data_IF_841908032348
#
_entry.id   IF_841908032348
#
_cell.length_a   1.000
_cell.length_b   1.000
_cell.length_c   1.000
_cell.angle_alpha   90.00
_cell.angle_beta   90.00
_cell.angle_gamma   90.00
#
_symmetry.space_group_name_H-M   'P 1'
#
loop_
_entity.id
_entity.type
_entity.pdbx_description
1 polymer ?
#
# COMPACT_ATOMS: atom_id res chain seq x y z
N UNK A 1 19.44 49.54 17.05
CA UNK A 1 18.74 49.98 16.67
C UNK A 1 19.10 51.02 15.42
N UNK A 2 18.36 50.44 14.55
CA UNK A 2 18.38 50.62 13.23
C UNK A 2 16.98 50.18 12.45
N UNK A 3 15.78 51.16 11.80
CA UNK A 3 14.80 50.67 11.81
C UNK A 3 15.20 50.55 10.28
N UNK A 4 14.55 49.22 9.54
CA UNK A 4 14.30 48.73 8.13
C UNK A 4 13.27 49.17 7.71
N UNK A 5 13.30 50.15 6.44
CA UNK A 5 11.80 51.23 5.52
C UNK A 5 11.38 49.09 5.12
N UNK A 6 9.88 50.00 5.13
CA UNK A 6 8.86 48.64 4.44
C UNK A 6 8.84 49.40 3.20
N UNK A 7 9.49 49.08 2.35
CA UNK A 7 9.78 48.78 0.91
C UNK A 7 10.88 47.66 -0.35
N UNK A 8 10.39 46.60 0.16
CA UNK A 8 10.53 45.91 -0.49
C UNK A 8 10.24 44.24 -0.91
N UNK A 9 8.53 44.81 -0.31
CA UNK A 9 7.49 43.98 -0.86
C UNK A 9 6.60 44.23 -1.77
N UNK A 10 6.76 44.03 -2.88
CA UNK A 10 6.46 43.83 -4.30
C UNK A 10 6.79 43.70 -5.55
N UNK A 11 7.80 42.54 -5.32
CA UNK A 11 8.40 41.83 -6.80
C UNK A 11 8.81 40.44 -6.71
N UNK A 12 7.49 39.69 -6.23
CA UNK A 12 7.43 38.12 -6.27
C UNK A 12 5.97 37.67 -6.83
N UNK A 13 5.23 38.26 -7.84
CA UNK A 13 4.34 37.29 -8.28
C UNK A 13 4.67 37.17 -9.50
N UNK A 14 5.37 35.85 -10.36
CA UNK A 14 5.21 35.38 -11.49
C UNK A 14 6.33 34.67 -11.40
N UNK A 15 6.36 32.83 -11.48
CA UNK A 15 7.29 31.82 -11.49
C UNK A 15 6.53 30.79 -11.08
N UNK A 16 5.71 29.79 -11.99
CA UNK A 16 5.75 28.47 -11.58
C UNK A 16 7.26 28.13 -11.54
N UNK A 17 7.93 27.33 -10.74
CA UNK A 17 8.90 26.26 -10.70
C UNK A 17 8.10 25.55 -10.07
N UNK A 18 7.54 24.69 -11.12
CA UNK A 18 7.48 23.10 -10.92
C UNK A 18 8.89 22.10 -10.11
N UNK A 19 8.77 22.35 -8.82
CA UNK A 19 10.25 21.70 -8.44
C UNK A 19 9.55 20.50 -8.09
N UNK A 20 9.76 18.99 -9.20
CA UNK A 20 10.04 17.90 -9.29
C UNK A 20 11.33 17.54 -7.98
N UNK A 21 10.80 17.41 -7.18
CA UNK A 21 11.91 17.05 -6.19
C UNK A 21 11.16 15.36 -5.40
N UNK A 22 11.88 14.54 -5.99
CA UNK A 22 11.26 12.84 -5.71
C UNK A 22 12.53 13.30 -4.03
N UNK A 23 12.25 13.59 -3.29
CA UNK A 23 12.89 12.43 -1.98
C UNK A 23 12.62 11.32 -1.16
N UNK A 24 13.14 10.61 -0.78
CA UNK A 24 12.87 9.04 -0.71
C UNK A 24 11.74 9.47 0.64
N UNK A 25 11.14 8.59 1.06
CA UNK A 25 9.71 8.94 1.96
C UNK A 25 10.39 8.02 3.64
N UNK A 26 11.21 9.86 3.96
CA UNK A 26 10.83 9.62 5.59
C UNK A 26 10.64 11.26 5.90
N UNK A 27 9.54 11.49 5.92
CA UNK A 27 8.94 12.79 6.07
C UNK A 27 7.33 12.83 5.46
N UNK A 28 6.41 13.08 6.36
CA UNK A 28 5.24 13.51 6.02
C UNK A 28 5.25 14.09 5.03
N UNK A 29 4.65 13.67 3.78
CA UNK A 29 4.77 14.48 2.29
C UNK A 29 3.26 14.89 1.89
N UNK A 30 2.98 16.58 2.07
CA UNK A 30 1.53 17.34 1.88
C UNK A 30 1.78 17.05 0.48
N UNK A 31 0.41 16.21 -0.06
CA UNK A 31 -0.01 16.27 -1.23
C UNK A 31 -1.00 17.19 -1.54
N UNK A 32 -1.05 18.00 -2.43
CA UNK A 32 -2.09 18.97 -2.89
C UNK A 32 -2.94 18.15 -3.88
N UNK A 33 -4.19 17.54 -3.32
CA UNK A 33 -5.48 17.44 -3.90
C UNK A 33 -6.41 18.73 -4.14
N UNK A 34 -6.05 18.56 -5.48
CA UNK A 34 -7.16 19.85 -5.92
C UNK A 34 -8.51 19.44 -6.49
N UNK A 35 -9.28 20.28 -5.61
CA UNK A 35 -10.60 20.18 -5.54
C UNK A 35 -11.18 20.14 -7.47
N UNK A 36 -12.02 19.54 -7.15
CA UNK A 36 -12.67 18.57 -8.82
C UNK A 36 -12.77 19.60 -9.72
N UNK A 37 -12.33 20.10 -10.70
CA UNK A 37 -12.66 21.33 -12.00
C UNK A 37 -14.14 20.86 -12.45
N UNK A 38 -14.79 21.49 -11.90
CA UNK A 38 -16.84 21.51 -12.34
C UNK A 38 -16.43 21.74 -13.76
N UNK A 39 -15.79 21.26 -14.42
CA UNK A 39 -16.16 21.86 -16.06
C UNK A 39 -17.31 21.15 -16.99
N UNK A 40 -18.01 21.06 -16.01
CA UNK A 40 -19.63 20.60 -16.65
C UNK A 40 -20.84 21.10 -16.16
N UNK A 41 -21.38 21.80 -17.15
CA UNK A 41 -22.26 22.75 -16.95
C UNK A 41 -23.27 22.40 -15.64
N UNK A 42 -23.66 23.14 -14.86
CA UNK A 42 -24.86 22.32 -13.33
C UNK A 42 -25.87 21.68 -14.14
N UNK A 43 -25.67 20.42 -13.83
CA UNK A 43 -27.10 19.61 -14.03
C UNK A 43 -27.90 19.72 -12.82
N UNK A 44 -29.03 20.50 -12.77
CA UNK A 44 -29.92 20.25 -11.85
C UNK A 44 -29.87 19.21 -10.88
N UNK A 45 -29.14 19.89 -9.02
CA UNK A 45 -29.33 18.63 -8.47
C UNK A 45 -30.17 17.48 -8.28
N UNK A 46 -30.28 16.67 -8.29
CA UNK A 46 -31.26 15.20 -8.58
C UNK A 46 -31.54 14.51 -7.41
N UNK A 47 -31.11 14.99 -6.00
CA UNK A 47 -31.06 14.71 -4.87
C UNK A 47 -29.83 13.52 -4.47
N UNK A 48 -29.98 12.85 -3.62
CA UNK A 48 -28.59 12.03 -3.38
C UNK A 48 -29.00 11.07 -3.93
N UNK A 49 -28.39 10.63 -5.07
CA UNK A 49 -27.62 9.38 -5.47
C UNK A 49 -27.02 8.39 -5.16
N UNK A 50 -27.55 7.03 -5.51
CA UNK A 50 -26.72 5.99 -4.61
C UNK A 50 -27.20 4.69 -5.30
N UNK A 51 -26.35 3.61 -5.16
CA UNK A 51 -26.76 2.57 -5.47
C UNK A 51 -26.32 1.33 -4.00
N UNK A 52 -26.07 1.74 -2.96
CA UNK A 52 -26.54 1.46 -1.51
C UNK A 52 -28.10 1.55 -1.01
N UNK A 53 -28.14 0.41 -0.59
CA UNK A 53 -29.84 -0.12 -0.28
C UNK A 53 -29.76 -0.19 1.56
N UNK A 54 -30.90 0.93 1.59
CA UNK A 54 -31.27 0.29 3.40
C UNK A 54 -30.60 0.79 4.47
N UNK A 55 -30.29 2.19 4.07
CA UNK A 55 -29.72 3.30 4.85
C UNK A 55 -29.92 2.83 6.76
N UNK A 56 -29.47 2.64 7.81
CA UNK A 56 -29.52 2.97 8.98
C UNK A 56 -28.89 4.75 9.99
N UNK A 57 -29.34 5.12 10.02
CA UNK A 57 -29.07 6.38 10.37
C UNK A 57 -29.11 6.42 12.44
N UNK A 58 -27.27 6.33 12.83
CA UNK A 58 -27.25 5.70 13.70
C UNK A 58 -26.47 7.41 14.53
N UNK A 59 -27.21 8.06 15.27
CA UNK A 59 -26.45 9.34 15.73
C UNK A 59 -26.89 10.59 14.98
N UNK A 60 -26.90 11.95 15.17
CA UNK A 60 -26.41 13.13 14.24
C UNK A 60 -28.11 13.42 13.37
N UNK A 61 -27.57 14.52 13.16
CA UNK A 61 -28.80 15.01 11.63
C UNK A 61 -28.77 14.23 10.09
N UNK A 62 -29.32 13.09 9.93
CA UNK A 62 -29.31 13.20 8.78
C UNK A 62 -30.35 13.49 7.74
N UNK A 63 -30.25 13.79 6.54
CA UNK A 63 -31.65 14.20 5.69
C UNK A 63 -31.36 14.32 4.41
N UNK A 64 -31.92 13.50 3.88
CA UNK A 64 -31.52 13.92 2.12
C UNK A 64 -32.98 14.92 1.89
N UNK A 65 -31.54 15.95 0.77
CA UNK A 65 -32.08 17.00 0.00
C UNK A 65 -32.11 16.81 -0.92
N UNK A 66 -32.30 18.03 -1.88
CA UNK A 66 -31.98 18.42 -3.66
C UNK A 66 -30.40 17.99 -3.89
N UNK A 67 -29.59 18.47 -2.67
CA UNK A 67 -28.30 18.43 -2.95
C UNK A 67 -27.07 17.34 -2.51
N UNK A 68 -28.52 16.33 -1.88
CA UNK A 68 -27.67 15.01 -1.45
C UNK A 68 -28.01 14.58 -0.17
N UNK A 69 -27.60 13.90 0.28
CA UNK A 69 -27.28 13.13 1.53
C UNK A 69 -27.08 14.85 2.87
N UNK A 70 -27.48 15.23 3.31
CA UNK A 70 -27.04 16.32 4.07
C UNK A 70 -26.52 15.47 6.04
N UNK A 71 -25.78 16.17 6.47
CA UNK A 71 -25.50 15.70 7.99
C UNK A 71 -24.61 16.57 9.06
N UNK A 72 -25.50 16.60 9.74
CA UNK A 72 -25.00 17.31 10.80
C UNK A 72 -24.34 16.64 11.66
N UNK A 73 -23.30 16.75 12.20
CA UNK A 73 -22.33 15.85 13.15
C UNK A 73 -21.41 17.04 14.53
N UNK A 74 -22.04 18.35 14.44
CA UNK A 74 -21.35 19.12 15.29
C UNK A 74 -21.78 19.25 16.47
N UNK A 75 -20.67 18.58 17.48
CA UNK A 75 -20.34 18.35 18.75
C UNK A 75 -21.32 17.44 19.26
N UNK A 76 -21.36 16.57 18.56
CA UNK A 76 -22.32 15.23 18.07
C UNK A 76 -21.17 13.80 18.21
N UNK A 77 -19.89 13.87 18.32
CA UNK A 77 -18.62 12.83 17.69
C UNK A 77 -19.08 12.07 16.92
N UNK A 78 -19.22 10.39 16.74
CA UNK A 78 -19.39 9.74 15.67
C UNK A 78 -20.41 9.73 15.05
N UNK A 79 -21.59 9.96 13.98
CA UNK A 79 -22.73 9.84 13.16
C UNK A 79 -22.97 9.39 12.29
N UNK A 80 -23.30 7.84 12.13
CA UNK A 80 -23.14 6.81 11.28
C UNK A 80 -24.45 6.75 10.09
N UNK A 81 -24.46 6.19 8.80
CA UNK A 81 -24.73 5.66 8.10
C UNK A 81 -24.42 4.53 7.53
N UNK A 82 -25.22 3.60 7.98
CA UNK A 82 -24.91 2.13 7.79
C UNK A 82 -25.92 1.60 6.49
N UNK A 83 -25.02 1.01 5.50
CA UNK A 83 -26.20 0.13 4.53
C UNK A 83 -26.39 -0.67 5.15
N UNK A 84 -27.41 -1.61 4.25
CA UNK A 84 -27.47 -3.13 4.68
C UNK A 84 -26.73 -3.68 2.87
N UNK A 85 -26.21 -3.09 2.11
CA UNK A 85 -25.12 -3.37 1.22
C UNK A 85 -24.03 -4.07 1.80
N UNK A 86 -23.56 -5.47 1.62
CA UNK A 86 -22.07 -6.36 1.97
C UNK A 86 -21.21 -6.19 0.79
N UNK A 87 -20.22 -6.24 0.87
CA UNK A 87 -18.91 -6.06 -0.46
C UNK A 87 -17.88 -6.94 0.19
N UNK A 88 -17.29 -7.43 -0.62
CA UNK A 88 -15.87 -8.07 -0.38
C UNK A 88 -14.57 -7.33 -1.36
N UNK A 89 -14.91 -7.47 -2.81
CA UNK A 89 -14.17 -6.94 -3.60
C UNK A 89 -14.43 -5.52 -4.32
N UNK A 90 -14.11 -4.79 -4.58
CA UNK A 90 -15.10 -3.54 -4.60
C UNK A 90 -14.79 -2.26 -5.25
N UNK A 91 -15.18 -1.73 -5.96
CA UNK A 91 -14.82 0.29 -5.50
C UNK A 91 -16.01 0.48 -5.22
N UNK A 92 -15.63 1.91 -3.92
CA UNK A 92 -16.78 2.01 -3.54
C UNK A 92 -16.58 4.05 -3.24
N UNK A 93 -16.68 4.88 -3.50
CA UNK A 93 -16.89 6.12 -3.60
C UNK A 93 -18.19 7.06 -3.23
N UNK A 94 -17.46 8.10 -3.15
CA UNK A 94 -19.28 9.25 -2.74
C UNK A 94 -18.36 10.23 -2.62
N UNK A 95 -19.13 11.41 -3.23
CA UNK A 95 -18.44 13.06 -3.14
C UNK A 95 -19.31 13.66 -2.02
N UNK A 96 -18.33 14.41 -1.48
CA UNK A 96 -18.49 15.37 -0.18
C UNK A 96 -18.27 16.98 -0.03
N UNK A 97 -18.81 17.18 -0.02
CA UNK A 97 -18.99 19.08 -0.05
C UNK A 97 -18.86 19.18 1.98
N UNK A 98 -18.04 20.26 2.32
CA UNK A 98 -17.67 20.74 3.28
C UNK A 98 -18.87 21.69 3.54
N UNK A 99 -19.68 22.12 4.78
CA UNK A 99 -20.20 23.24 4.80
C UNK A 99 -19.59 23.83 5.95
N UNK A 100 -19.10 23.16 6.92
CA UNK A 100 -17.68 23.70 7.55
C UNK A 100 -17.44 22.77 8.23
N UNK A 101 -15.73 23.32 7.73
CA UNK A 101 -14.26 22.30 7.53
C UNK A 101 -13.89 21.65 9.03
N UNK A 102 -14.39 21.33 9.90
CA UNK A 102 -14.37 21.25 11.45
C UNK A 102 -14.00 19.82 11.68
N UNK A 103 -14.71 18.82 10.90
CA UNK A 103 -14.75 17.05 11.01
C UNK A 103 -14.39 16.54 9.82
N UNK A 104 -14.55 15.01 10.02
CA UNK A 104 -14.43 14.35 9.03
C UNK A 104 -15.44 13.44 8.41
N UNK A 105 -15.44 13.32 7.03
CA UNK A 105 -15.88 12.58 6.23
C UNK A 105 -15.68 11.31 5.59
N UNK A 106 -16.04 10.20 6.68
CA UNK A 106 -15.58 8.96 6.42
C UNK A 106 -16.20 7.83 5.19
N UNK A 107 -15.47 7.13 4.57
CA UNK A 107 -15.99 6.29 3.86
C UNK A 107 -16.38 4.96 4.93
N UNK A 108 -16.89 3.61 5.14
CA UNK A 108 -16.61 2.71 6.27
C UNK A 108 -17.28 1.74 4.95
N UNK A 109 -15.98 0.25 5.17
CA UNK A 109 -16.24 -0.77 4.88
C UNK A 109 -16.00 -2.05 5.55
N UNK A 110 -17.03 -2.90 4.93
CA UNK A 110 -15.96 -4.21 5.48
C UNK A 110 -16.47 -4.53 7.41
N UNK A 111 -17.76 -3.83 7.59
CA UNK A 111 -18.20 -3.46 8.86
C UNK A 111 -19.04 -4.84 8.80
N UNK A 112 -18.61 -5.01 10.73
CA UNK A 112 -18.84 -6.38 11.17
C UNK A 112 -20.76 -6.02 11.66
N UNK A 113 -21.39 -5.87 11.61
CA UNK A 113 -22.88 -4.60 11.48
C UNK A 113 -23.02 -4.86 13.56
N UNK A 114 -22.41 -4.79 14.00
CA UNK A 114 -21.99 -4.65 15.61
C UNK A 114 -21.46 -3.17 15.97
N UNK A 115 -22.21 -2.47 16.70
CA UNK A 115 -21.78 -1.12 17.27
C UNK A 115 -21.30 -0.90 18.60
N UNK A 116 -21.82 -2.06 19.20
CA UNK A 116 -21.18 -2.34 20.68
C UNK A 116 -19.71 -2.75 20.75
N UNK A 117 -19.48 -3.24 19.52
CA UNK A 117 -18.20 -3.96 19.02
C UNK A 117 -18.02 -4.01 17.51
N UNK A 118 -17.33 -2.46 17.26
CA UNK A 118 -17.03 -2.22 15.98
C UNK A 118 -16.07 -3.03 15.25
N UNK A 119 -15.83 -3.42 14.10
CA UNK A 119 -14.97 -4.21 13.43
C UNK A 119 -15.11 -3.43 11.95
N UNK A 120 -14.29 -2.73 11.21
CA UNK A 120 -14.25 -2.20 9.64
C UNK A 120 -13.08 -1.76 9.35
N UNK A 121 -13.15 -1.28 8.28
CA UNK A 121 -11.94 -0.57 7.75
C UNK A 121 -12.95 1.20 7.68
N UNK A 122 -11.98 1.86 7.71
CA UNK A 122 -12.65 3.38 7.20
C UNK A 122 -11.47 4.41 6.70
N UNK A 123 -11.66 5.30 5.81
CA UNK A 123 -11.04 5.90 5.06
C UNK A 123 -11.66 7.15 5.56
N UNK A 124 -11.02 8.35 5.37
CA UNK A 124 -11.64 9.70 5.75
C UNK A 124 -11.01 10.63 4.99
N UNK A 125 -11.23 11.99 4.94
CA UNK A 125 -10.39 13.74 4.84
C UNK A 125 -11.47 14.04 5.85
N UNK A 126 -10.27 14.74 6.79
CA UNK A 126 -10.53 15.46 8.06
C UNK A 126 -10.49 16.60 8.07
N UNK A 127 -11.13 17.36 7.83
CA UNK A 127 -11.03 19.16 7.24
C UNK A 127 -10.41 19.87 8.60
N UNK A 128 -10.97 19.66 10.03
CA UNK A 128 -9.84 19.85 11.11
C UNK A 128 -8.20 20.00 11.22
N UNK A 129 -8.11 18.66 10.85
CA UNK A 129 -6.82 18.03 11.13
C UNK A 129 -5.92 18.05 9.68
N UNK A 130 -6.23 19.14 8.30
CA UNK A 130 -6.08 18.49 7.16
C UNK A 130 -5.17 17.66 6.65
N UNK A 131 -5.89 16.31 6.89
CA UNK A 131 -5.58 15.01 6.78
C UNK A 131 -6.31 13.99 6.18
N UNK A 132 -6.09 13.35 5.32
CA UNK A 132 -6.46 11.97 4.97
C UNK A 132 -6.20 10.67 5.49
N UNK A 133 -7.22 10.04 6.35
CA UNK A 133 -6.76 8.99 6.77
C UNK A 133 -6.71 7.65 6.64
N UNK A 134 -6.59 6.62 6.74
CA UNK A 134 -7.14 5.27 6.57
C UNK A 134 -6.42 4.21 7.92
N UNK A 135 -7.94 3.52 8.32
CA UNK A 135 -7.91 3.47 9.90
C UNK A 135 -8.36 1.88 9.52
N UNK A 136 -8.32 0.89 10.87
CA UNK A 136 -8.94 -0.25 11.25
C UNK A 136 -9.24 -0.04 12.57
N UNK A 137 -10.81 -0.33 12.61
CA UNK A 137 -11.31 -0.41 14.00
C UNK A 137 -11.14 -1.74 14.30
N UNK A 138 -10.85 -2.54 15.41
CA UNK A 138 -10.67 -3.83 16.23
C UNK A 138 -11.57 -4.03 17.06
N UNK A 139 -11.62 -5.24 17.48
CA UNK A 139 -12.83 -5.02 18.64
C UNK A 139 -12.45 -4.33 20.03
N UNK A 140 -13.17 -4.46 20.93
CA UNK A 140 -13.20 -3.37 21.74
C UNK A 140 -13.36 -1.95 20.99
N UNK A 141 -13.54 -1.79 19.75
CA UNK A 141 -13.59 -0.01 19.35
C UNK A 141 -11.94 0.18 19.39
N UNK A 142 -10.86 -0.21 19.04
CA UNK A 142 -9.74 0.27 18.92
C UNK A 142 -9.78 0.97 17.56
N UNK A 143 -8.83 1.75 17.44
CA UNK A 143 -8.68 2.60 16.40
C UNK A 143 -6.99 2.40 16.45
N UNK A 144 -6.70 1.45 14.91
CA UNK A 144 -5.27 1.15 14.27
C UNK A 144 -4.92 2.46 13.34
N UNK A 145 -4.52 3.67 13.35
CA UNK A 145 -4.10 4.39 12.15
C UNK A 145 -3.17 3.31 11.65
N UNK A 146 -3.64 3.10 9.95
CA UNK A 146 -2.73 2.52 8.90
C UNK A 146 -1.59 3.25 8.31
N UNK A 147 -2.11 4.33 7.59
CA UNK A 147 -1.67 4.96 7.21
C UNK A 147 -2.51 6.63 6.92
N UNK A 148 -1.36 7.65 6.99
CA UNK A 148 -1.59 9.43 6.72
C UNK A 148 -1.19 9.93 6.07
N UNK A 149 -1.77 11.15 5.21
CA UNK A 149 -1.51 12.19 4.53
C UNK A 149 -1.63 13.24 4.96
N UNK A 150 -0.97 14.33 4.34
CA UNK A 150 -1.43 15.88 4.99
C UNK A 150 -2.23 16.24 3.72
N UNK A 151 -4.20 16.75 3.69
CA UNK A 151 -4.30 17.05 2.42
C UNK A 151 -5.21 18.29 2.85
N UNK A 152 -4.68 19.33 2.29
CA UNK A 152 -5.77 20.81 2.42
C UNK A 152 -7.04 20.69 1.83
N UNK A 153 -8.21 20.58 2.91
CA UNK A 153 -9.31 20.29 2.92
C UNK A 153 -9.95 21.60 2.83
N UNK A 154 -10.94 22.13 2.09
CA UNK A 154 -11.65 23.60 2.32
C UNK A 154 -13.07 23.80 2.23
N UNK A 155 -13.54 24.76 2.55
CA UNK A 155 -15.45 24.73 2.45
C UNK A 155 -15.59 24.61 1.67
N UNK A 156 -17.19 24.47 1.44
CA UNK A 156 -17.96 24.10 -0.34
C UNK A 156 -16.98 23.66 -1.16
N UNK A 157 -16.28 23.24 -1.29
CA UNK A 157 -15.90 22.65 -2.37
C UNK A 157 -15.89 21.08 -2.22
N UNK A 158 -15.79 20.66 -3.39
CA UNK A 158 -16.03 18.99 -3.17
C UNK A 158 -15.05 18.19 -3.57
N UNK A 159 -14.75 17.43 -2.78
CA UNK A 159 -14.18 16.13 -2.34
C UNK A 159 -14.73 14.65 -3.34
N UNK A 160 -13.90 14.08 -4.32
CA UNK A 160 -14.31 12.43 -3.83
C UNK A 160 -13.67 11.46 -3.79
N UNK A 161 -14.12 10.62 -2.35
CA UNK A 161 -13.22 9.95 -1.72
C UNK A 161 -13.51 8.49 -2.70
N UNK A 162 -12.96 7.89 -2.50
CA UNK A 162 -12.59 6.93 -3.28
C UNK A 162 -11.76 4.74 -2.63
N UNK A 163 -13.04 4.05 -2.34
CA UNK A 163 -11.76 3.32 -1.88
C UNK A 163 -11.30 2.12 -3.19
N UNK A 164 -10.69 1.11 -3.42
CA UNK A 164 -10.29 -0.09 -3.68
C UNK A 164 -10.17 -0.87 -3.06
N UNK A 165 -11.01 -1.87 -3.22
CA UNK A 165 -10.50 -3.07 -1.71
C UNK A 165 -10.77 -4.43 -2.49
N UNK A 166 -9.34 -4.94 -2.73
CA UNK A 166 -9.57 -6.47 -3.20
C UNK A 166 -8.39 -7.03 -2.69
N UNK A 167 -9.44 -8.49 -2.10
CA UNK A 167 -8.74 -9.27 -1.50
C UNK A 167 -8.59 -8.68 0.23
N UNK A 168 -6.89 -8.62 0.41
CA UNK A 168 -6.05 -8.05 1.52
C UNK A 168 -5.74 -6.28 1.09
N UNK A 169 -5.85 -6.42 -0.28
CA UNK A 169 -5.25 -4.67 -0.70
C UNK A 169 -6.05 -3.73 -0.64
N UNK A 170 -6.03 -2.72 -0.05
CA UNK A 170 -6.70 -1.37 0.03
C UNK A 170 -5.68 -0.35 -0.44
N UNK A 171 -6.80 0.25 -1.37
CA UNK A 171 -6.08 1.64 -1.91
C UNK A 171 -7.30 2.37 -1.85
N UNK A 172 -6.86 3.74 -1.03
CA UNK A 172 -7.79 4.66 -0.96
C UNK A 172 -7.02 6.01 -1.87
N UNK A 173 -7.84 6.87 -2.61
CA UNK A 173 -8.08 8.42 -2.96
C UNK A 173 -8.47 9.20 -2.86
N UNK A 174 -8.33 10.54 -3.19
CA UNK A 174 -9.25 11.45 -2.69
C UNK A 174 -8.78 12.47 -4.46
N UNK A 175 -9.91 12.94 -5.01
CA UNK A 175 -9.69 13.39 -6.67
C UNK A 175 -9.08 12.52 -7.59
N UNK A 176 -8.90 11.26 -7.21
CA UNK A 176 -7.92 10.45 -7.86
C UNK A 176 -6.60 10.43 -7.66
N UNK A 177 -6.17 11.02 -6.48
CA UNK A 177 -5.00 10.77 -5.98
C UNK A 177 -4.75 10.08 -5.26
N UNK A 178 -3.82 9.32 -5.38
CA UNK A 178 -3.42 8.25 -4.32
C UNK A 178 -3.22 8.76 -2.90
N UNK A 179 -3.84 8.56 -1.91
CA UNK A 179 -3.57 8.71 -0.45
C UNK A 179 -2.74 7.87 0.48
N UNK A 180 -3.48 6.66 0.09
CA UNK A 180 -2.88 5.54 0.48
C UNK A 180 -3.29 4.12 -0.19
N UNK A 181 -2.10 3.46 0.16
CA UNK A 181 -2.26 1.71 -0.60
C UNK A 181 -1.45 0.81 0.53
N UNK A 182 -2.36 -0.65 0.65
CA UNK A 182 -1.94 -1.34 1.82
C UNK A 182 -2.25 -2.42 1.51
N UNK A 183 -1.86 -3.69 1.84
CA UNK A 183 -1.96 -5.34 2.33
C UNK A 183 -2.35 -5.14 3.38
N UNK A 184 -3.85 -5.63 4.32
CA UNK A 184 -4.11 -6.10 5.25
C UNK A 184 -3.79 -7.86 5.32
N UNK A 185 -2.64 -8.10 5.80
CA UNK A 185 -2.59 -9.43 5.86
C UNK A 185 -2.67 -9.45 7.89
N UNK A 186 -3.41 -8.59 8.22
CA UNK A 186 -3.20 -8.81 9.19
C UNK A 186 -4.24 -9.85 10.22
N UNK A 187 -4.26 -9.98 11.19
CA UNK A 187 -3.22 -9.31 11.73
C UNK A 187 -3.84 -9.07 13.47
N UNK A 188 -5.14 -9.36 13.87
CA UNK A 188 -4.81 -9.30 15.02
C UNK A 188 -5.95 -10.55 15.52
N UNK A 189 -5.31 -11.34 16.42
CA UNK A 189 -5.78 -12.50 17.34
C UNK A 189 -6.72 -12.24 18.05
N UNK A 190 -7.76 -12.91 18.69
CA UNK A 190 -8.78 -12.47 19.43
C UNK A 190 -7.90 -13.32 20.27
N UNK A 191 -8.55 -13.50 21.67
CA UNK A 191 -8.12 -14.08 22.86
C UNK A 191 -7.87 -16.00 22.57
N UNK A 192 -8.23 -16.06 21.77
CA UNK A 192 -8.55 -17.76 21.09
C UNK A 192 -6.87 -17.77 20.05
N UNK A 193 -6.68 -16.45 19.37
CA UNK A 193 -5.19 -16.70 18.56
C UNK A 193 -6.13 -16.70 16.93
N UNK A 194 -7.25 -16.61 16.99
CA UNK A 194 -7.78 -16.34 15.49
C UNK A 194 -7.48 -14.88 15.07
N UNK A 195 -7.29 -15.04 13.53
CA UNK A 195 -7.34 -13.68 12.86
C UNK A 195 -8.47 -12.87 12.48
N UNK A 196 -8.75 -11.86 12.92
CA UNK A 196 -9.65 -11.00 12.75
C UNK A 196 -9.73 -10.26 11.22
N UNK A 197 -9.38 -10.83 9.96
CA UNK A 197 -9.13 -10.25 8.85
C UNK A 197 -10.34 -10.26 8.33
N UNK A 198 -10.79 -8.75 7.71
CA UNK A 198 -11.90 -8.64 7.58
C UNK A 198 -12.06 -8.46 5.97
N UNK A 199 -12.53 -9.39 5.79
CA UNK A 199 -12.81 -9.68 3.99
C UNK A 199 -14.04 -9.06 3.37
N UNK A 200 -15.19 -8.78 4.65
CA UNK A 200 -16.63 -8.71 3.74
C UNK A 200 -16.84 -8.10 4.65
N UNK A 201 -17.94 -7.58 4.29
CA UNK A 201 -19.13 -6.66 5.28
C UNK A 201 -20.09 -5.67 4.79
N UNK A 202 -20.68 -4.90 5.85
CA UNK A 202 -21.23 -3.74 5.06
C UNK A 202 -20.82 -2.51 4.70
N UNK A 203 -21.16 -1.99 3.99
CA UNK A 203 -20.32 -0.25 3.41
C UNK A 203 -21.12 0.66 4.89
N UNK A 204 -20.76 2.14 4.41
CA UNK A 204 -21.73 2.91 4.95
C UNK A 204 -20.79 4.12 5.25
N UNK A 205 -21.13 5.55 5.49
CA UNK A 205 -20.59 6.65 5.61
C UNK A 205 -20.67 7.11 7.36
N UNK A 206 -19.60 7.94 7.50
CA UNK A 206 -19.74 8.61 8.58
C UNK A 206 -19.44 9.74 8.74
N UNK A 207 -19.87 10.84 9.57
CA UNK A 207 -19.68 12.02 9.80
C UNK A 207 -19.11 11.98 11.25
N UNK A 208 -17.69 12.75 11.70
CA UNK A 208 -17.17 12.97 12.86
C UNK A 208 -16.95 14.35 12.95
N UNK A 209 -18.29 15.02 13.79
CA UNK A 209 -17.95 16.37 14.20
C UNK A 209 -18.60 17.55 12.86
N UNK A 210 -18.61 17.21 11.86
CA UNK A 210 -18.45 17.75 10.72
C UNK A 210 -20.19 18.01 10.29
N UNK A 211 -20.21 19.49 9.48
CA UNK A 211 -21.39 19.53 8.49
C UNK A 211 -21.15 19.51 7.31
N UNK A 212 -21.40 18.75 6.61
CA UNK A 212 -21.66 18.10 5.01
C UNK A 212 -22.33 17.92 4.41
N UNK A 213 -22.27 17.37 3.14
CA UNK A 213 -23.27 16.80 2.18
C UNK A 213 -22.81 16.04 1.66
N UNK A 214 -23.60 14.40 1.25
CA UNK A 214 -22.60 13.57 0.83
C UNK A 214 -23.62 13.43 -0.96
N UNK A 215 -22.56 13.18 -2.00
CA UNK A 215 -23.48 12.81 -2.88
C UNK A 215 -22.63 11.88 -3.44
N UNK A 216 -23.59 11.12 -4.86
CA UNK A 216 -22.90 9.76 -5.82
C UNK A 216 -22.03 9.26 -5.00
N UNK A 217 -22.62 8.30 -4.30
CA UNK A 217 -22.39 7.30 -3.62
C UNK A 217 -23.16 6.24 -4.21
N UNK A 218 -21.57 5.47 -4.78
CA UNK A 218 -21.39 4.21 -5.45
C UNK A 218 -20.25 3.11 -4.63
N UNK A 219 -21.18 1.89 -4.82
CA UNK A 219 -20.05 0.90 -5.67
C UNK A 219 -20.47 -0.31 -6.29
N UNK A 220 -19.09 -0.72 -6.40
CA UNK A 220 -19.15 -1.76 -7.94
C UNK A 220 -18.49 -3.01 -7.22
N UNK A 221 -18.82 -3.97 -7.44
CA UNK A 221 -18.29 -5.13 -6.73
C UNK A 221 -17.73 -5.73 -8.03
N UNK A 222 -15.88 -6.14 -7.45
CA UNK A 222 -14.47 -6.51 -8.18
C UNK A 222 -14.90 -7.77 -8.08
N UNK A 223 -14.55 -8.70 -9.76
CA UNK A 223 -14.25 -10.28 -9.58
C UNK A 223 -13.07 -10.57 -10.82
N UNK A 224 -12.36 -11.62 -10.92
CA UNK A 224 -11.66 -11.70 -12.35
C UNK A 224 -12.09 -11.22 -13.27
N UNK A 225 -13.50 -11.08 -13.43
CA UNK A 225 -13.53 -10.67 -14.86
C UNK A 225 -13.44 -8.79 -15.08
N UNK A 226 -13.80 -8.03 -13.93
CA UNK A 226 -13.58 -6.84 -13.92
C UNK A 226 -12.17 -6.49 -13.35
N UNK A 227 -11.07 -7.01 -12.75
CA UNK A 227 -10.14 -6.97 -11.64
C UNK A 227 -9.36 -5.59 -12.34
N UNK A 228 -8.85 -4.71 -11.77
CA UNK A 228 -7.57 -3.89 -12.16
C UNK A 228 -6.28 -4.52 -11.62
N UNK A 229 -6.73 -5.76 -11.13
CA UNK A 229 -5.56 -6.60 -10.75
C UNK A 229 -4.29 -6.58 -11.99
N UNK A 230 -3.02 -6.77 -11.90
CA UNK A 230 -2.23 -7.09 -13.20
C UNK A 230 -1.99 -8.59 -12.80
N UNK A 231 -1.36 -9.30 -13.68
CA UNK A 231 -0.93 -10.86 -13.74
C UNK A 231 0.38 -10.68 -13.20
N UNK A 232 1.40 -10.43 -14.01
CA UNK A 232 2.71 -9.95 -13.72
C UNK A 232 3.32 -9.02 -14.22
N UNK A 233 4.07 -8.44 -13.68
CA UNK A 233 5.35 -7.09 -14.35
C UNK A 233 6.73 -7.73 -14.71
N UNK A 234 7.10 -7.65 -15.66
CA UNK A 234 8.54 -8.33 -15.66
C UNK A 234 9.25 -7.12 -16.16
N UNK A 235 10.46 -6.98 -15.76
CA UNK A 235 11.67 -6.12 -16.37
C UNK A 235 12.30 -6.20 -16.95
N UNK A 236 12.91 -6.00 -18.54
CA UNK A 236 13.70 -6.43 -19.85
C UNK A 236 14.46 -4.39 -19.91
N UNK A 237 15.71 -5.28 -20.32
CA UNK A 237 16.35 -3.95 -21.28
C UNK A 237 17.03 -4.52 -22.26
N UNK A 238 17.25 -3.56 -23.48
CA UNK A 238 17.90 -4.00 -24.70
C UNK A 238 18.67 -3.10 -25.01
N UNK A 239 19.36 -2.43 -23.74
CA UNK A 239 20.81 -1.74 -24.06
C UNK A 239 21.89 -2.11 -22.85
N UNK A 240 21.23 -3.22 -22.14
CA UNK A 240 21.79 -3.90 -20.96
C UNK A 240 21.46 -5.61 -20.44
N UNK A 241 22.19 -5.54 -19.18
CA UNK A 241 21.88 -6.66 -18.58
C UNK A 241 21.05 -6.45 -17.29
N UNK A 242 19.68 -7.21 -17.12
CA UNK A 242 18.90 -7.44 -15.68
C UNK A 242 19.69 -8.48 -14.95
N UNK A 243 19.71 -7.97 -13.49
CA UNK A 243 20.18 -8.81 -12.64
C UNK A 243 18.95 -9.58 -11.90
N UNK A 244 19.08 -10.82 -11.75
CA UNK A 244 18.25 -11.57 -11.75
C UNK A 244 17.00 -11.25 -11.31
N UNK A 245 15.88 -11.59 -12.09
CA UNK A 245 14.69 -11.33 -12.29
C UNK A 245 13.78 -11.57 -10.98
N UNK A 246 13.16 -9.89 -10.18
CA UNK A 246 12.42 -10.18 -9.33
C UNK A 246 10.92 -10.61 -9.76
N UNK A 247 10.98 -11.26 -8.82
CA UNK A 247 9.13 -11.95 -8.68
C UNK A 247 8.07 -10.57 -8.34
N UNK A 248 7.43 -10.69 -9.33
CA UNK A 248 6.62 -9.98 -9.18
C UNK A 248 4.91 -10.52 -8.38
N UNK A 249 4.83 -9.94 -7.52
CA UNK A 249 3.38 -10.43 -6.72
C UNK A 249 1.89 -9.46 -6.57
N UNK A 250 1.26 -10.00 -7.30
CA UNK A 250 -0.21 -9.23 -7.34
C UNK A 250 -0.70 -8.50 -6.70
N UNK A 251 -0.59 -8.91 -5.63
CA UNK A 251 -0.94 -8.28 -4.32
C UNK A 251 0.07 -7.17 -3.53
N UNK A 252 1.58 -7.15 -3.90
CA UNK A 252 2.35 -6.34 -3.07
C UNK A 252 2.77 -5.07 -4.63
N UNK A 253 2.14 -4.10 -3.80
CA UNK A 253 2.23 -2.53 -4.70
C UNK A 253 3.37 -2.06 -4.96
N UNK A 254 4.58 -2.96 -4.67
CA UNK A 254 6.05 -2.52 -4.46
C UNK A 254 6.78 -4.12 -5.36
N UNK A 255 7.70 -3.50 -5.77
CA UNK A 255 8.36 -4.41 -6.54
C UNK A 255 9.65 -3.88 -7.11
N UNK A 256 11.33 -4.22 -6.25
CA UNK A 256 12.62 -3.96 -6.42
C UNK A 256 13.09 -4.74 -7.66
N UNK A 257 13.66 -4.19 -8.68
CA UNK A 257 14.66 -4.98 -9.55
C UNK A 257 16.26 -3.89 -10.10
N UNK A 258 16.75 -4.68 -9.98
CA UNK A 258 18.32 -4.29 -10.26
C UNK A 258 18.91 -4.32 -12.00
N UNK A 259 19.69 -3.39 -12.37
CA UNK A 259 19.64 -3.93 -13.35
C UNK A 259 21.37 -3.29 -13.29
N UNK A 260 21.99 -3.84 -14.25
CA UNK A 260 23.30 -3.62 -14.66
C UNK A 260 23.73 -2.15 -14.72
N UNK A 261 24.90 -1.72 -14.92
CA UNK A 261 25.20 -0.33 -15.23
C UNK A 261 25.30 0.05 -16.80
N UNK A 262 24.93 -1.24 -17.73
CA UNK A 262 25.08 -1.07 -19.04
C UNK A 262 23.33 -1.24 -19.90
N UNK A 263 22.40 -1.34 -18.37
CA UNK A 263 21.30 -0.99 -18.96
C UNK A 263 20.58 0.65 -18.98
N UNK A 264 21.02 1.00 -19.77
CA UNK A 264 20.29 2.74 -19.97
C UNK A 264 18.99 2.99 -19.77
N UNK A 265 18.07 1.91 -20.94
CA UNK A 265 16.71 1.63 -20.92
C UNK A 265 16.22 0.48 -20.18
N UNK A 266 15.09 0.58 -19.81
CA UNK A 266 14.09 -0.54 -19.22
C UNK A 266 12.99 -0.27 -19.92
N UNK A 267 12.55 -2.04 -20.37
CA UNK A 267 10.77 -2.34 -20.49
C UNK A 267 10.67 -2.94 -19.56
N UNK A 268 9.36 -2.61 -19.25
CA UNK A 268 8.21 -3.63 -18.27
C UNK A 268 7.12 -4.04 -19.20
N UNK A 269 7.26 -5.35 -19.00
CA UNK A 269 6.42 -6.50 -20.15
C UNK A 269 5.29 -6.70 -18.96
N UNK A 270 4.14 -6.03 -19.06
CA UNK A 270 2.95 -6.21 -18.25
C UNK A 270 1.71 -7.21 -18.61
N UNK A 271 1.59 -8.09 -17.74
CA UNK A 271 0.19 -8.79 -18.31
C UNK A 271 -0.63 -8.68 -17.36
N UNK A 272 -1.62 -8.17 -17.98
CA UNK A 272 -3.14 -7.92 -17.62
C UNK A 272 -4.07 -9.32 -16.89
N UNK A 273 -4.73 -9.25 -15.90
CA UNK A 273 -5.27 -10.37 -15.63
C UNK A 273 -6.97 -10.27 -16.28
N UNK A 274 -7.47 -8.80 -16.43
CA UNK A 274 -8.14 -8.35 -17.01
C UNK A 274 -7.77 -7.19 -18.12
N UNK A 275 -8.22 -8.39 -19.82
CA UNK A 275 -8.00 -8.12 -21.09
C UNK A 275 -7.96 -5.99 -20.89
N UNK A 276 -9.44 -6.03 -20.41
CA UNK A 276 -10.63 -4.58 -20.80
C UNK A 276 -9.69 -3.96 -20.01
N UNK A 277 -8.87 -3.57 -18.96
CA UNK A 277 -7.87 -3.03 -17.79
C UNK A 277 -6.81 -2.16 -18.49
N UNK A 278 -7.14 -0.75 -18.76
CA UNK A 278 -6.09 0.14 -18.78
C UNK A 278 -4.98 0.35 -18.01
N UNK A 279 -4.15 0.48 -18.78
CA UNK A 279 -2.63 0.18 -18.10
C UNK A 279 -1.54 1.76 -18.48
N UNK A 280 -1.46 2.58 -17.46
CA UNK A 280 -0.34 3.62 -17.95
C UNK A 280 0.63 3.44 -16.78
N UNK A 281 1.75 3.32 -17.41
CA UNK A 281 3.80 3.49 -17.31
C UNK A 281 3.47 4.93 -16.94
N UNK A 282 3.96 5.34 -15.70
CA UNK A 282 4.51 6.75 -15.49
C UNK A 282 6.00 6.78 -14.80
N UNK A 283 6.49 7.81 -15.47
CA UNK A 283 8.16 7.84 -15.00
C UNK A 283 8.71 8.92 -15.01
N UNK A 284 9.61 10.07 -14.57
CA UNK A 284 9.58 11.31 -14.46
C UNK A 284 8.70 12.03 -14.91
N UNK A 285 7.36 12.37 -14.56
CA UNK A 285 6.20 13.28 -14.99
C UNK A 285 6.22 12.97 -16.77
N UNK A 286 6.50 11.92 -17.38
CA UNK A 286 6.12 11.60 -18.77
C UNK A 286 5.29 9.71 -18.84
N UNK A 287 4.61 9.68 -19.30
CA UNK A 287 3.95 8.56 -20.06
C UNK A 287 4.46 7.58 -20.84
N UNK A 288 4.52 6.28 -20.73
CA UNK A 288 4.93 5.86 -21.52
C UNK A 288 4.14 4.16 -21.62
N UNK A 289 2.81 4.65 -22.35
CA UNK A 289 1.84 3.64 -22.19
C UNK A 289 2.18 2.41 -22.80
N UNK A 290 3.08 2.08 -23.50
CA UNK A 290 3.57 0.44 -24.12
C UNK A 290 4.82 -0.05 -22.88
N UNK A 291 4.94 0.41 -21.67
CA UNK A 291 5.79 0.40 -21.22
C UNK A 291 7.35 0.01 -21.48
N UNK A 292 7.89 0.99 -22.90
CA UNK A 292 9.38 0.35 -23.78
C UNK A 292 9.94 1.71 -23.41
N UNK A 293 11.03 1.36 -23.33
CA UNK A 293 12.30 2.08 -23.64
C UNK A 293 13.02 3.65 -22.61
N UNK A 294 12.13 3.22 -21.44
CA UNK A 294 12.14 3.93 -20.24
C UNK A 294 13.22 3.89 -19.94
N UNK A 295 14.04 5.24 -20.04
CA UNK A 295 15.28 5.77 -19.58
C UNK A 295 15.67 5.94 -17.95
N UNK A 296 16.27 4.92 -17.70
CA UNK A 296 16.94 5.08 -16.48
C UNK A 296 18.47 5.47 -15.61
N UNK A 297 18.36 6.10 -14.83
CA UNK A 297 19.17 6.85 -14.05
C UNK A 297 20.21 5.94 -13.77
N UNK A 298 21.61 6.68 -13.27
CA UNK A 298 22.20 5.40 -12.02
C UNK A 298 21.78 5.52 -10.91
N UNK A 299 21.33 4.64 -10.02
CA UNK A 299 20.82 4.73 -8.80
C UNK A 299 19.22 4.00 -9.09
N UNK A 300 18.16 4.92 -8.00
CA UNK A 300 16.82 4.47 -7.94
C UNK A 300 16.06 5.17 -8.80
N UNK A 301 15.52 4.43 -9.31
CA UNK A 301 14.59 4.93 -10.77
C UNK A 301 12.77 4.29 -10.22
N UNK A 302 12.26 5.08 -9.95
CA UNK A 302 10.50 4.79 -9.55
C UNK A 302 9.17 5.09 -10.56
N UNK A 303 8.99 3.92 -11.17
CA UNK A 303 8.55 3.79 -12.17
C UNK A 303 6.80 3.51 -11.99
N UNK A 304 5.80 3.85 -12.14
CA UNK A 304 4.65 4.08 -11.34
C UNK A 304 3.95 3.29 -12.36
N UNK A 305 3.23 2.01 -12.24
CA UNK A 305 1.96 1.71 -13.55
C UNK A 305 0.81 1.21 -12.41
N UNK A 306 -0.56 2.07 -13.62
CA UNK A 306 -1.54 2.21 -12.70
C UNK A 306 -2.04 1.31 -13.66
N UNK A 307 -3.00 0.15 -13.05
CA UNK A 307 -3.96 -0.59 -13.68
C UNK A 307 -5.19 -0.21 -14.09
N UNK A 308 -6.56 0.18 -14.04
CA UNK A 308 -7.67 1.00 -14.20
C UNK A 308 -8.60 0.08 -14.84
N UNK A 309 -9.71 -0.25 -14.61
CA UNK A 309 -11.17 -0.69 -15.08
C UNK A 309 -12.17 0.12 -14.70
N UNK A 310 -12.89 0.11 -15.87
CA UNK A 310 -14.45 0.66 -15.43
C UNK A 310 -15.20 -0.11 -14.51
N UNK A 311 -15.27 0.27 -13.77
CA UNK A 311 -17.20 -0.22 -13.20
C UNK A 311 -18.49 0.40 -13.38
N UNK A 312 -19.19 0.42 -12.86
CA UNK A 312 -20.72 0.86 -12.69
C UNK A 312 -20.74 2.31 -12.57
N UNK A 313 -21.52 3.06 -12.57
CA UNK A 313 -21.90 4.60 -12.55
C UNK A 313 -20.74 5.08 -12.76
N UNK A 314 -19.89 4.91 -13.92
CA UNK A 314 -18.70 6.10 -14.13
C UNK A 314 -18.04 5.84 -13.08
N UNK A 315 -18.13 5.16 -12.18
CA UNK A 315 -16.32 4.80 -10.99
C UNK A 315 -15.21 3.79 -11.78
N UNK A 316 -14.43 4.28 -11.55
CA UNK A 316 -12.92 3.64 -11.83
C UNK A 316 -12.35 3.02 -10.76
N UNK A 317 -11.88 1.71 -10.68
CA UNK A 317 -10.95 1.07 -10.16
C UNK A 317 -9.67 0.49 -10.36
N UNK A 318 -8.49 1.50 -9.82
CA UNK A 318 -7.22 1.54 -9.68
C UNK A 318 -6.49 0.93 -9.22
N UNK A 319 -5.45 0.30 -9.33
CA UNK A 319 -4.41 -0.59 -8.61
C UNK A 319 -3.25 0.38 -9.26
N UNK A 320 -2.38 1.14 -8.18
CA UNK A 320 -1.32 1.59 -8.69
C UNK A 320 0.13 0.36 -8.08
N UNK A 321 0.91 -0.10 -8.93
CA UNK A 321 2.36 -0.70 -8.38
C UNK A 321 3.40 0.71 -8.60
N UNK A 322 4.80 0.12 -8.13
CA UNK A 322 5.38 0.80 -8.14
C UNK A 322 6.87 -0.09 -8.38
N UNK A 323 7.41 0.24 -9.24
CA UNK A 323 8.69 -0.49 -9.67
C UNK A 323 9.85 0.24 -9.47
N UNK A 324 10.29 -0.42 -8.61
CA UNK A 324 11.63 0.44 -8.11
C UNK A 324 13.13 -0.27 -9.22
N UNK A 325 13.16 0.36 -10.44
CA UNK A 325 14.44 -0.35 -11.18
C UNK A 325 16.04 0.30 -10.38
N UNK A 326 16.29 -0.16 -9.77
CA UNK A 326 17.60 0.44 -9.41
C UNK A 326 18.78 -0.26 -10.38
N UNK A 327 19.35 0.69 -11.04
CA UNK A 327 20.57 0.95 -12.00
C UNK A 327 21.54 0.83 -11.19
N UNK A 328 22.36 -0.05 -11.51
CA UNK A 328 23.50 -0.29 -10.49
C UNK A 328 24.72 0.65 -10.93
N UNK A 329 25.67 1.23 -10.19
CA UNK A 329 27.02 1.71 -10.60
C UNK A 329 27.98 1.15 -11.27
N UNK A 330 29.09 1.64 -12.36
CA UNK A 330 29.58 0.84 -13.02
C UNK A 330 30.68 -0.31 -11.80
N UNK A 331 30.36 -1.49 -11.94
CA UNK A 331 31.32 -2.74 -11.07
C UNK A 331 32.61 -2.59 -10.31
N UNK A 332 33.19 -1.78 -10.83
CA UNK A 332 34.56 -1.15 -10.12
C UNK A 332 34.50 0.14 -8.68
N UNK A 333 33.38 0.49 -8.87
CA UNK A 333 32.39 1.29 -8.11
C UNK A 333 32.09 0.34 -6.78
N UNK A 334 31.71 -1.18 -6.90
CA UNK A 334 31.90 -1.69 -5.51
C UNK A 334 32.64 -2.66 -4.89
N UNK A 335 32.73 -2.96 -3.59
CA UNK A 335 34.09 -3.34 -3.04
C UNK A 335 35.00 -2.99 -3.01
N UNK A 336 35.22 -1.57 -3.47
CA UNK A 336 36.71 -1.14 -3.49
C UNK A 336 36.36 0.07 -2.92
N UNK A 337 35.50 0.20 -2.05
CA UNK A 337 35.57 1.38 -0.85
C UNK A 337 36.21 1.26 -0.09
N UNK A 338 36.35 2.47 0.40
CA UNK A 338 38.16 2.39 1.09
C UNK A 338 37.53 2.18 2.45
N UNK A 339 36.24 1.60 3.28
CA UNK A 339 35.78 1.39 4.27
C UNK A 339 35.30 -0.35 4.34
N UNK A 340 35.65 -0.51 2.83
CA UNK A 340 34.41 -1.94 2.43
C UNK A 340 35.71 -3.27 3.56
N UNK A 341 34.69 -4.05 3.95
CA UNK A 341 35.25 -5.20 4.51
C UNK A 341 35.79 -6.18 3.57
N UNK A 342 37.18 -6.47 4.13
CA UNK A 342 37.94 -7.23 3.31
C UNK A 342 37.78 -8.65 2.99
N UNK A 343 37.09 -9.42 4.08
CA UNK A 343 36.48 -10.33 3.85
C UNK A 343 34.71 -10.29 5.02
N UNK A 344 34.38 -11.97 4.93
CA UNK A 344 32.69 -12.05 5.29
C UNK A 344 32.00 -11.40 4.33
N UNK A 345 30.39 -11.75 4.30
CA UNK A 345 29.87 -11.35 3.30
C UNK A 345 29.62 -9.57 3.29
N UNK A 346 29.02 -8.71 2.67
CA UNK A 346 28.65 -7.78 3.08
C UNK A 346 27.70 -6.96 1.54
N UNK A 347 26.92 -6.35 1.89
CA UNK A 347 25.56 -5.74 0.80
C UNK A 347 26.60 -5.24 -0.36
N UNK A 348 26.19 -5.22 -1.21
CA UNK A 348 27.27 -4.53 -2.58
C UNK A 348 26.73 -2.84 -2.40
N UNK A 349 25.30 -2.64 -1.88
CA UNK A 349 25.07 -1.34 -1.73
C UNK A 349 23.66 -1.25 -1.05
N UNK A 350 23.50 -0.28 -0.08
CA UNK A 350 22.28 0.21 1.13
C UNK A 350 22.77 -0.19 2.39
N UNK A 351 21.86 -0.16 2.92
CA UNK A 351 21.65 -0.48 4.45
C UNK A 351 21.60 -2.33 4.71
N UNK A 352 22.59 -2.75 5.55
CA UNK A 352 22.65 -4.50 5.75
C UNK A 352 22.77 -4.68 7.19
N UNK A 353 21.73 -5.70 8.20
CA UNK A 353 22.18 -5.52 9.64
C UNK A 353 22.05 -7.02 9.63
N UNK A 354 20.92 -7.33 10.90
CA UNK A 354 20.69 -8.74 11.48
C UNK A 354 20.80 -9.36 10.40
N UNK A 355 21.37 -10.68 10.69
CA UNK A 355 21.08 -12.33 10.11
C UNK A 355 19.92 -12.33 10.65
N UNK A 356 18.97 -12.72 9.66
CA UNK A 356 17.34 -13.51 10.11
C UNK A 356 17.48 -14.93 9.82
N UNK A 357 18.10 -15.53 9.02
CA UNK A 357 18.31 -16.81 8.80
C UNK A 357 19.11 -17.55 8.05
N UNK A 358 20.16 -18.06 8.34
CA UNK A 358 21.09 -18.95 7.71
C UNK A 358 20.69 -20.59 7.85
N UNK A 359 20.67 -21.06 6.67
CA UNK A 359 19.94 -22.50 6.38
C UNK A 359 20.57 -23.18 5.21
N UNK A 360 20.39 -24.47 5.21
CA UNK A 360 21.13 -25.52 4.15
C UNK A 360 20.03 -25.89 3.37
N UNK A 361 19.98 -26.24 2.41
CA UNK A 361 18.71 -26.49 1.83
C UNK A 361 18.33 -26.73 0.54
N UNK A 362 18.38 -28.36 0.17
CA UNK A 362 18.67 -28.75 -1.34
C UNK A 362 19.87 -28.48 -1.74
N UNK A 363 21.24 -28.38 -0.26
CA UNK A 363 22.89 -28.54 -0.86
C UNK A 363 23.15 -26.90 -1.37
N UNK A 364 22.91 -25.97 -0.76
CA UNK A 364 22.58 -24.60 -0.90
C UNK A 364 22.07 -24.02 0.35
N UNK A 365 23.44 -23.01 0.76
CA UNK A 365 23.86 -22.36 1.56
C UNK A 365 22.69 -21.18 1.49
N UNK A 366 21.94 -20.79 2.20
CA UNK A 366 20.94 -19.62 1.92
C UNK A 366 20.56 -18.50 3.04
N UNK A 367 20.92 -17.48 3.15
CA UNK A 367 21.28 -16.30 3.82
C UNK A 367 20.33 -15.53 3.61
N UNK A 368 19.54 -15.28 4.81
CA UNK A 368 18.75 -13.84 5.23
C UNK A 368 18.70 -12.78 5.94
N UNK A 369 18.99 -11.40 5.57
CA UNK A 369 19.28 -10.61 6.41
C UNK A 369 18.68 -9.51 6.65
N UNK A 370 18.31 -8.20 6.98
CA UNK A 370 17.97 -7.19 6.85
C UNK A 370 18.45 -6.30 5.95
N UNK A 371 17.56 -5.59 5.52
CA UNK A 371 18.31 -5.07 3.71
C UNK A 371 17.37 -3.74 4.43
N UNK A 372 17.75 -2.55 3.90
CA UNK A 372 17.16 -1.68 2.83
C UNK A 372 17.81 -0.82 1.57
N UNK A 373 17.17 -0.63 0.65
CA UNK A 373 17.66 -0.04 -0.94
C UNK A 373 18.34 1.51 -0.41
N UNK A 374 18.67 2.10 0.94
CA UNK A 374 19.52 3.51 0.76
C UNK A 374 20.45 3.08 2.13
N UNK A 375 20.57 4.58 2.04
CA UNK A 375 22.06 4.89 2.62
C UNK A 375 21.46 5.22 4.38
N UNK A 376 20.12 4.88 4.82
CA UNK A 376 19.42 5.08 5.90
C UNK A 376 18.65 4.26 5.90
N UNK A 377 18.93 3.85 7.84
CA UNK A 377 17.44 2.65 8.26
C UNK A 377 16.51 2.48 7.82
N UNK A 378 16.05 1.43 7.48
CA UNK A 378 14.52 1.48 7.28
C UNK A 378 13.74 2.07 6.17
N UNK A 379 12.55 1.78 5.73
CA UNK A 379 11.95 0.48 6.46
C UNK A 379 12.20 -1.27 5.92
N UNK A 380 12.71 -1.87 7.23
CA UNK A 380 13.55 -2.96 6.72
C UNK A 380 12.58 -4.06 6.23
N UNK A 381 13.59 -4.25 4.61
CA UNK A 381 13.18 -5.74 4.09
C UNK A 381 13.98 -7.17 4.18
N UNK A 382 13.80 -8.17 4.11
CA UNK A 382 14.42 -9.48 3.99
C UNK A 382 15.20 -9.28 2.80
N UNK A 383 16.81 -8.86 2.60
CA UNK A 383 17.29 -9.31 1.42
C UNK A 383 17.64 -10.98 1.29
N UNK A 384 18.19 -11.45 0.30
CA UNK A 384 18.57 -13.08 0.61
C UNK A 384 20.10 -12.95 -0.54
N UNK A 385 20.58 -13.64 -0.14
CA UNK A 385 22.24 -14.37 -0.73
C UNK A 385 22.08 -16.03 -0.59
N UNK A 386 22.78 -16.44 -1.73
CA UNK A 386 23.11 -17.83 -1.53
C UNK A 386 24.30 -18.43 -2.11
N UNK A 387 25.11 -19.58 -1.23
CA UNK A 387 26.34 -20.01 -1.00
C UNK A 387 26.06 -21.47 -1.56
N UNK A 388 27.39 -21.93 -2.18
CA UNK A 388 27.90 -23.23 -2.26
C UNK A 388 28.80 -23.84 -1.08
N UNK A 389 29.64 -22.75 -0.59
CA UNK A 389 30.91 -23.19 0.11
C UNK A 389 30.54 -21.88 1.38
N UNK A 390 30.08 -21.42 1.83
CA UNK A 390 29.82 -19.85 2.77
C UNK A 390 31.05 -19.12 2.48
N UNK A 391 31.61 -18.95 1.43
CA UNK A 391 32.82 -17.93 1.30
C UNK A 391 32.50 -17.05 0.19
N UNK A 392 31.63 -17.64 -1.00
CA UNK A 392 31.47 -17.13 -2.12
C UNK A 392 30.07 -17.20 -2.19
N UNK A 393 29.51 -15.73 -1.92
CA UNK A 393 27.63 -15.37 -1.95
C UNK A 393 27.41 -14.66 -3.06
N UNK A 394 26.28 -15.00 -3.79
CA UNK A 394 25.34 -14.70 -4.79
C UNK A 394 24.11 -13.80 -4.01
N UNK A 395 24.36 -12.59 -4.55
CA UNK A 395 22.96 -11.90 -4.40
C UNK A 395 21.64 -12.48 -5.01
N UNK A 396 20.44 -12.31 -4.11
CA UNK A 396 19.11 -13.03 -5.23
C UNK A 396 18.45 -11.60 -4.69
N UNK A 397 17.33 -11.80 -5.89
CA UNK A 397 16.17 -10.80 -5.44
C UNK A 397 15.77 -10.89 -3.73
N UNK A 398 15.44 -9.70 -3.40
CA UNK A 398 14.41 -9.55 -2.44
C UNK A 398 13.65 -10.47 -1.99
N UNK A 399 13.75 -11.23 -0.88
CA UNK A 399 13.20 -12.30 -0.92
C UNK A 399 11.62 -11.95 0.34
N UNK A 400 11.76 -10.27 0.95
CA UNK A 400 10.14 -10.04 1.82
C UNK A 400 10.51 -8.73 1.87
N UNK A 401 9.29 -7.85 1.59
CA UNK A 401 9.04 -6.88 1.68
C UNK A 401 8.16 -6.02 3.02
N UNK A 402 8.06 -4.66 3.46
CA UNK A 402 7.34 -4.16 4.31
C UNK A 402 5.98 -4.64 3.70
N UNK A 403 5.40 -4.57 4.21
CA UNK A 403 3.40 -5.14 4.45
C UNK A 403 2.88 -3.87 5.10
N UNK A 404 1.67 -3.99 5.73
CA UNK A 404 0.33 -3.03 6.39
C UNK A 404 1.12 -3.43 7.24
N UNK A 405 1.85 -4.49 8.39
CA UNK A 405 2.13 -4.91 9.31
C UNK A 405 3.73 -4.29 9.61
N UNK A 406 3.87 -3.58 8.88
CA UNK A 406 5.39 -2.75 8.94
C UNK A 406 6.26 -3.56 8.41
N UNK A 407 7.87 -3.22 8.95
CA UNK A 407 9.18 -3.68 8.35
C UNK A 407 9.41 -4.97 9.01
N UNK A 408 10.08 -5.70 8.01
CA UNK A 408 10.42 -6.95 8.13
C UNK A 408 11.98 -6.90 8.98
N UNK A 409 11.31 -6.92 10.52
CA UNK A 409 12.35 -7.19 11.62
C UNK A 409 13.17 -8.29 11.46
N UNK A 410 14.08 -8.90 13.22
CA UNK A 410 14.45 -10.33 13.09
C UNK A 410 13.97 -11.24 13.34
N UNK A 411 14.42 -12.04 12.70
CA UNK A 411 13.98 -13.29 12.38
C UNK A 411 14.59 -15.02 12.27
N UNK A 412 13.94 -15.66 12.02
CA UNK A 412 15.13 -17.26 11.29
C UNK A 412 14.40 -17.77 10.46
N UNK A 413 14.77 -18.34 10.02
CA UNK A 413 14.21 -19.59 8.72
C UNK A 413 14.47 -20.99 8.99
N UNK A 414 14.19 -21.96 8.91
CA UNK A 414 14.00 -23.62 8.87
C UNK A 414 13.44 -23.98 7.53
N UNK A 415 14.41 -25.47 7.36
CA UNK A 415 14.02 -26.22 6.20
C UNK A 415 13.10 -27.19 6.90
N UNK A 416 12.16 -26.96 5.94
CA UNK A 416 10.86 -27.59 6.74
C UNK A 416 10.65 -28.75 5.71
N UNK A 417 11.60 -29.82 5.56
CA UNK A 417 12.11 -30.82 4.50
C UNK A 417 10.38 -31.57 4.37
N UNK A 418 9.95 -32.40 5.33
CA UNK A 418 8.56 -33.45 6.10
C UNK A 418 7.76 -32.38 5.73
N UNK A 419 7.35 -31.04 5.63
CA UNK A 419 5.96 -30.31 5.31
C UNK A 419 5.40 -30.65 7.00
N UNK A 420 5.88 -30.84 8.31
CA UNK A 420 5.92 -30.93 9.38
C UNK A 420 4.75 -29.43 10.39
N UNK A 421 5.28 -28.64 9.26
CA UNK A 421 4.15 -27.10 9.37
C UNK A 421 2.97 -27.23 8.90
N UNK A 422 2.48 -28.20 7.59
CA UNK A 422 1.12 -28.51 6.99
C UNK A 422 1.07 -27.01 5.95
N UNK A 423 2.02 -25.92 5.81
CA UNK A 423 1.78 -25.22 5.01
C UNK A 423 2.23 -25.14 3.81
N UNK A 424 2.76 -26.67 3.29
CA UNK A 424 2.81 -26.92 1.73
C UNK A 424 2.13 -27.75 1.36
N UNK A 425 0.61 -28.24 1.78
CA UNK A 425 -0.53 -28.81 1.63
C UNK A 425 -0.53 -30.22 1.80
N UNK A 426 -1.27 -30.90 1.91
CA UNK A 426 -1.16 -32.35 2.10
C UNK A 426 -0.33 -33.37 0.87
N UNK A 427 0.62 -34.13 1.26
CA UNK A 427 1.28 -34.50 0.15
C UNK A 427 2.54 -34.24 -0.67
N UNK A 428 2.49 -32.72 -0.25
CA UNK A 428 3.66 -32.31 -1.31
C UNK A 428 4.72 -32.47 -0.39
N UNK A 429 6.09 -31.85 -1.23
CA UNK A 429 7.25 -31.65 -0.56
C UNK A 429 7.30 -30.32 0.35
N UNK A 430 7.84 -30.40 1.32
CA UNK A 430 8.37 -29.44 2.04
C UNK A 430 8.92 -28.21 1.66
N UNK A 431 9.55 -27.11 2.34
CA UNK A 431 10.22 -25.72 1.92
C UNK A 431 10.83 -25.27 2.48
N UNK A 432 11.15 -24.12 2.76
CA UNK A 432 11.76 -22.86 3.80
C UNK A 432 10.30 -22.12 4.67
N UNK A 433 10.72 -22.31 5.77
CA UNK A 433 9.66 -21.33 6.31
C UNK A 433 9.98 -20.57 7.37
N UNK A 434 9.58 -19.41 7.07
CA UNK A 434 10.19 -18.05 8.05
C UNK A 434 9.59 -17.54 9.00
N UNK A 435 10.12 -17.44 10.13
CA UNK A 435 9.44 -16.96 11.13
C UNK A 435 9.83 -14.96 11.43
N UNK A 436 9.20 -14.39 11.22
CA UNK A 436 9.47 -12.90 10.99
C UNK A 436 8.55 -11.93 12.21
N UNK A 437 9.92 -11.35 12.60
CA UNK A 437 8.83 -10.07 13.66
C UNK A 437 8.70 -8.90 12.30
N UNK A 438 7.11 -8.99 12.04
CA UNK A 438 6.94 -7.75 11.39
C UNK A 438 6.92 -6.21 12.60
N UNK A 439 7.15 -5.34 12.07
CA UNK A 439 7.15 -4.09 13.08
C UNK A 439 6.63 -2.96 12.49
N UNK A 440 5.31 -2.56 12.83
CA UNK A 440 4.43 -1.94 12.59
C UNK A 440 3.55 -1.39 13.47
N UNK A 441 2.23 -1.05 13.88
CA UNK A 441 1.81 -0.63 15.12
C UNK A 441 1.98 -1.77 16.22
N UNK A 442 3.59 -2.02 16.68
CA UNK A 442 3.69 -3.27 18.12
C UNK A 442 4.45 -4.02 16.92
N UNK A 443 5.17 -4.74 17.45
CA UNK A 443 5.70 -6.01 17.03
C UNK A 443 4.96 -7.11 17.25
N UNK A 444 5.13 -8.00 15.75
CA UNK A 444 4.48 -9.36 15.83
C UNK A 444 5.06 -10.26 15.04
N UNK A 445 4.56 -11.54 15.47
CA UNK A 445 5.39 -12.89 14.68
C UNK A 445 4.37 -13.31 13.71
N UNK A 446 5.30 -13.19 11.94
CA UNK A 446 4.81 -13.62 11.15
C UNK A 446 5.83 -14.74 10.31
N UNK A 447 4.84 -15.71 9.83
CA UNK A 447 5.06 -16.77 8.88
C UNK A 447 5.10 -16.32 6.91
N UNK A 448 6.20 -16.67 7.06
CA UNK A 448 6.04 -17.00 5.14
C UNK A 448 6.89 -18.45 5.03
N UNK A 449 5.96 -18.67 4.02
CA UNK A 449 6.78 -20.24 3.00
C UNK A 449 6.87 -20.13 2.08
N UNK A 450 8.03 -21.07 1.08
CA UNK A 450 8.80 -20.86 -0.06
C UNK A 450 8.66 -22.03 -0.22
N UNK A 451 8.22 -22.61 -1.52
CA UNK A 451 8.16 -24.05 -2.37
C UNK A 451 9.25 -23.72 -3.32
N UNK A 452 10.08 -22.78 -3.71
CA UNK A 452 10.60 -22.33 -4.50
C UNK A 452 12.45 -22.24 -4.14
N UNK A 453 12.90 -22.89 -3.02
CA UNK A 453 14.27 -22.51 -2.70
C UNK A 453 14.15 -21.05 -2.22
N UNK A 454 13.46 -20.09 -1.57
CA UNK A 454 13.23 -18.98 -1.07
C UNK A 454 13.79 -17.80 -2.73
N UNK A 455 13.31 -17.98 -3.89
CA UNK A 455 13.22 -17.64 -4.94
C UNK A 455 11.76 -16.38 -4.26
N UNK A 456 10.80 -17.83 -3.93
CA UNK A 456 9.17 -16.35 -3.77
C UNK A 456 8.99 -16.71 -2.64
N UNK A 457 8.12 -16.15 -2.00
CA UNK A 457 7.64 -16.52 -0.47
C UNK A 457 6.36 -16.37 -0.82
N UNK A 458 5.24 -16.82 -0.01
CA UNK A 458 3.82 -16.47 0.28
C UNK A 458 3.94 -16.35 1.77
N UNK A 459 3.04 -14.94 2.55
CA UNK A 459 2.78 -14.78 3.37
C UNK A 459 1.82 -15.26 4.05
N UNK A 460 1.55 -15.73 5.23
CA UNK A 460 0.53 -16.76 5.79
C UNK A 460 -0.18 -15.37 6.56
N UNK A 461 -1.82 -16.22 6.41
CA UNK A 461 -2.84 -14.87 7.18
C UNK A 461 -2.71 -15.34 8.55
N UNK A 462 -2.40 -16.99 9.13
CA UNK A 462 -1.75 -17.50 10.60
C UNK A 462 -1.37 -18.70 10.59
N UNK A 463 -0.32 -18.83 11.73
CA UNK A 463 -0.08 -19.93 11.68
C UNK A 463 -1.14 -20.27 13.14
N UNK A 464 -1.68 -21.60 13.60
CA UNK A 464 -2.14 -22.25 14.58
C UNK A 464 -1.12 -22.77 15.12
N UNK A 465 -0.26 -21.98 16.12
CA UNK A 465 0.18 -22.51 17.22
C UNK A 465 -0.29 -23.62 17.97
N UNK A 466 -0.63 -24.97 17.60
CA UNK A 466 -1.01 -25.76 18.47
C UNK A 466 -0.12 -26.06 19.53
N UNK A 467 -0.40 -24.94 20.86
CA UNK A 467 0.05 -26.05 22.23
C UNK A 467 0.09 -27.12 22.40
N UNK A 468 1.24 -28.24 22.03
CA UNK A 468 1.07 -29.59 22.73
C UNK A 468 1.85 -29.16 23.88
N UNK A 469 1.10 -29.57 25.09
CA UNK A 469 1.41 -29.26 26.31
C UNK A 469 2.42 -29.56 26.90
N UNK A 470 4.17 -29.44 26.34
CA UNK A 470 4.67 -29.66 26.42
C UNK A 470 5.23 -28.63 26.88
N UNK A 471 5.81 -28.06 28.18
CA UNK A 471 6.74 -27.35 28.74
C UNK A 471 7.95 -27.56 28.41
N UNK A 472 8.52 -26.31 27.94
CA UNK A 472 10.11 -26.15 27.68
C UNK A 472 10.82 -26.13 29.07
N UNK A 473 11.76 -26.97 29.13
CA UNK A 473 12.60 -26.68 30.42
C UNK A 473 13.35 -26.21 29.72
#
# INVERSE_FOLDING_TARGET
MRKISPRLLALMMAGAVTVTSITPVTGYQTITVNAATDSQEKEAAQGYQTNLTGFDYKKGDWKETKDGLYSNAVDKGDCFAFSKTTAKNFVYSTDVTFKRNQGAATLIFRFNNNLDNKECYAVNIDGGSHKCKLWRWQENSDYQLIDEKEVKATDDEKYTLKVVAYDSWISYYVNDTLVASTGDYTLQKDDKGQSTVLTEGSLGLLNWNGEMTFQNTYYTELNDQNTPELKNISVSSSTGDVEKAAQFTSTEPIMIQYVKNNAETVDLNIEKKNKNADVQVEYDGKIYNDGKNIPVKVGKNYITVKSTVQGENGQTATLTYRVNVHRRAADKTYYNEAYRNQYHYSVKDGWGNDLNGLVKYKGTYHMFYQFYDDTKWGPMHWAHATSKDLIHWEEQPIALYPDANGAMFSGCIVADEKNTSGLFGDGNEGGLVALITADGNGQRIKVAYSTDEGKTWKKTKQIKLQQTGQKIH
#
